data_IF_721227468757
#
_entry.id   IF_721227468757
#
_cell.length_a   1.000
_cell.length_b   1.000
_cell.length_c   1.000
_cell.angle_alpha   90.00
_cell.angle_beta   90.00
_cell.angle_gamma   90.00
#
_symmetry.space_group_name_H-M   'P 1'
#
loop_
_entity.id
_entity.type
_entity.pdbx_description
1 polymer ?
#
# COMPACT_ATOMS: atom_id res chain seq x y z
N UNK A 1 -44.17 4.37 35.78
CA UNK A 1 -44.05 4.26 34.30
C UNK A 1 -45.46 4.33 33.48
N UNK A 2 -45.22 5.41 32.78
CA UNK A 2 -46.12 5.07 32.06
C UNK A 2 -46.46 4.17 30.32
N UNK A 3 -47.10 3.28 30.19
CA UNK A 3 -46.66 2.89 29.56
C UNK A 3 -46.52 2.64 28.10
N UNK A 4 -47.08 4.04 27.80
CA UNK A 4 -46.31 4.85 26.68
C UNK A 4 -44.88 5.22 26.00
N UNK A 5 -44.63 6.20 27.25
CA UNK A 5 -43.12 6.07 27.59
C UNK A 5 -41.89 4.72 27.43
N UNK A 6 -42.73 4.18 27.87
CA UNK A 6 -41.77 2.91 27.99
C UNK A 6 -41.69 1.67 26.96
N UNK A 7 -42.73 2.29 26.21
CA UNK A 7 -43.29 1.41 24.17
C UNK A 7 -42.15 2.48 23.50
N UNK A 8 -42.35 3.94 23.54
CA UNK A 8 -41.30 4.49 22.80
C UNK A 8 -39.69 4.49 22.71
N UNK A 9 -39.49 3.99 24.71
CA UNK A 9 -38.17 3.98 24.78
C UNK A 9 -37.17 2.33 24.25
N UNK A 10 -38.65 1.63 24.35
CA UNK A 10 -38.12 0.33 23.90
C UNK A 10 -37.90 0.11 22.36
N UNK A 11 -39.09 1.08 21.36
CA UNK A 11 -38.88 0.69 19.76
C UNK A 11 -37.86 2.27 19.41
N UNK A 12 -37.60 2.94 20.17
CA UNK A 12 -36.53 4.19 19.97
C UNK A 12 -34.84 2.84 19.88
N UNK A 13 -34.87 1.97 21.00
CA UNK A 13 -33.20 1.37 21.12
C UNK A 13 -33.40 0.51 20.19
N UNK A 14 -34.79 -0.31 20.20
CA UNK A 14 -34.07 -1.66 19.34
C UNK A 14 -34.12 -1.04 17.84
N UNK A 15 -34.55 0.44 16.98
CA UNK A 15 -34.48 0.95 15.96
C UNK A 15 -32.68 1.15 16.15
N UNK A 16 -31.92 2.27 16.66
CA UNK A 16 -30.65 2.21 17.27
C UNK A 16 -29.86 0.99 17.04
N UNK A 17 -30.31 0.25 17.58
CA UNK A 17 -29.67 -1.27 17.92
C UNK A 17 -29.67 -1.77 16.65
N UNK A 18 -31.31 -2.00 15.57
CA UNK A 18 -31.16 -2.34 14.32
C UNK A 18 -30.50 -1.88 13.05
N UNK A 19 -30.35 -0.19 13.38
CA UNK A 19 -29.44 0.78 12.19
C UNK A 19 -28.25 0.37 12.17
N UNK A 20 -27.45 -0.12 14.15
CA UNK A 20 -25.85 0.00 14.37
C UNK A 20 -25.30 -1.36 13.57
N UNK A 21 -26.53 -2.76 14.18
CA UNK A 21 -26.13 -3.82 13.47
C UNK A 21 -26.23 -3.79 11.80
N UNK A 22 -27.51 -3.17 11.11
CA UNK A 22 -27.02 -3.26 9.50
C UNK A 22 -26.06 -2.65 8.67
N UNK A 23 -25.54 -1.43 9.42
CA UNK A 23 -24.66 -0.91 9.30
C UNK A 23 -23.15 -1.68 9.29
N UNK A 24 -23.32 -2.86 10.55
CA UNK A 24 -22.20 -2.94 11.00
C UNK A 24 -21.66 -4.69 10.11
N UNK A 25 -23.19 -4.79 9.90
CA UNK A 25 -23.25 -6.43 8.72
C UNK A 25 -22.69 -5.62 7.74
N UNK A 26 -22.66 -4.82 6.65
CA UNK A 26 -22.18 -4.35 5.36
C UNK A 26 -20.86 -4.15 5.52
N UNK A 27 -19.97 -4.06 6.84
CA UNK A 27 -18.41 -4.00 6.91
C UNK A 27 -17.73 -5.50 6.44
N UNK A 28 -17.52 -5.39 4.84
CA UNK A 28 -16.99 -6.84 4.43
C UNK A 28 -15.28 -6.55 4.74
N UNK A 29 -14.97 -7.40 6.09
CA UNK A 29 -13.79 -7.14 6.55
C UNK A 29 -12.67 -8.25 5.29
N UNK A 30 -12.02 -7.44 4.18
CA UNK A 30 -11.09 -7.96 3.97
C UNK A 30 -9.77 -8.46 4.26
N UNK A 31 -9.50 -10.16 4.94
CA UNK A 31 -8.08 -10.07 5.26
C UNK A 31 -6.87 -9.49 4.35
N UNK A 32 -6.13 -8.77 5.06
CA UNK A 32 -5.24 -8.03 4.56
C UNK A 32 -4.21 -9.45 4.18
N UNK A 33 -3.48 -9.20 2.91
CA UNK A 33 -2.06 -9.96 2.93
C UNK A 33 -1.26 -9.52 2.66
N UNK A 34 -0.13 -9.27 3.38
CA UNK A 34 1.46 -8.36 3.84
C UNK A 34 1.97 -9.58 3.11
N UNK A 35 3.19 -9.14 1.83
CA UNK A 35 3.96 -9.78 1.20
C UNK A 35 5.59 -9.68 1.61
N UNK A 36 5.67 -8.76 2.34
CA UNK A 36 7.07 -8.15 2.73
C UNK A 36 8.12 -8.77 2.09
N UNK A 37 7.63 -8.30 0.76
CA UNK A 37 8.65 -7.72 -0.52
C UNK A 37 10.17 -7.01 -0.48
N UNK A 38 11.09 -8.10 0.17
CA UNK A 38 12.56 -7.79 0.15
C UNK A 38 12.89 -7.17 2.09
N UNK A 39 12.23 -7.89 2.72
CA UNK A 39 12.16 -7.68 4.30
C UNK A 39 13.38 -8.77 4.11
N UNK A 40 14.04 -10.06 3.86
CA UNK A 40 15.00 -10.89 4.20
C UNK A 40 16.04 -9.98 3.50
N UNK A 41 16.46 -9.24 2.18
CA UNK A 41 17.16 -8.56 2.07
C UNK A 41 17.83 -7.34 2.66
N UNK A 42 16.67 -6.78 3.44
CA UNK A 42 16.82 -5.26 4.23
C UNK A 42 17.27 -5.71 5.46
N UNK A 43 17.20 -7.51 5.91
CA UNK A 43 17.61 -7.59 7.19
C UNK A 43 19.00 -8.06 6.68
N UNK A 44 19.23 -9.12 5.37
CA UNK A 44 20.88 -9.18 5.57
C UNK A 44 21.74 -8.13 5.10
N UNK A 45 20.84 -6.78 4.69
CA UNK A 45 21.53 -5.79 4.52
C UNK A 45 22.12 -4.98 5.72
N UNK A 46 21.44 -5.06 6.66
CA UNK A 46 20.92 -4.51 8.18
C UNK A 46 22.07 -5.20 8.84
N UNK A 47 22.00 -6.60 8.32
CA UNK A 47 23.08 -7.40 9.30
C UNK A 47 24.27 -7.92 8.97
N UNK A 48 24.77 -7.01 7.93
CA UNK A 48 26.11 -6.61 7.17
C UNK A 48 26.26 -7.95 6.25
N UNK A 49 25.01 -8.95 5.93
CA UNK A 49 25.75 -10.06 5.17
C UNK A 49 26.83 -9.52 3.97
N UNK A 50 27.24 -10.73 3.18
CA UNK A 50 28.43 -10.40 2.33
C UNK A 50 27.86 -10.35 1.20
N UNK A 51 28.25 -8.57 0.62
CA UNK A 51 27.68 -8.60 -1.17
C UNK A 51 28.43 -9.02 -1.67
N UNK A 52 28.25 -9.72 -3.36
CA UNK A 52 29.02 -10.06 -4.03
C UNK A 52 29.72 -9.17 -5.00
N UNK A 53 30.81 -9.65 -5.13
CA UNK A 53 31.79 -9.15 -5.89
C UNK A 53 31.47 -7.90 -7.02
N UNK A 54 31.03 -6.43 -7.34
CA UNK A 54 30.10 -6.20 -8.28
C UNK A 54 30.67 -6.52 -9.82
N UNK A 55 29.86 -6.90 -10.54
CA UNK A 55 29.93 -6.95 -12.15
C UNK A 55 30.32 -5.99 -12.73
N UNK A 56 29.59 -4.57 -12.76
CA UNK A 56 29.86 -3.42 -13.34
C UNK A 56 29.64 -2.33 -12.05
N UNK A 57 30.26 -1.41 -13.14
CA UNK A 57 30.19 0.28 -12.57
C UNK A 57 29.76 1.38 -13.13
N UNK A 58 28.59 2.06 -12.97
CA UNK A 58 27.77 2.93 -13.70
C UNK A 58 28.15 4.00 -13.25
N UNK A 59 28.12 5.37 -13.52
CA UNK A 59 28.35 6.43 -13.91
C UNK A 59 27.46 7.39 -14.07
N UNK A 60 26.59 7.84 -12.97
CA UNK A 60 25.08 9.24 -13.61
C UNK A 60 25.36 10.19 -12.66
N UNK A 61 24.91 11.26 -13.36
CA UNK A 61 24.92 12.95 -12.14
C UNK A 61 23.67 12.10 -11.09
N UNK A 62 22.62 11.40 -11.30
CA UNK A 62 21.74 10.93 -10.56
C UNK A 62 21.48 9.54 -10.12
N UNK A 63 21.29 8.83 -8.83
CA UNK A 63 21.17 7.97 -9.04
C UNK A 63 19.77 7.89 -7.91
N UNK A 64 18.54 7.15 -8.45
CA UNK A 64 17.35 7.35 -7.97
C UNK A 64 17.25 6.14 -7.46
N UNK A 65 17.26 5.66 -6.11
CA UNK A 65 17.15 4.79 -5.43
C UNK A 65 15.71 4.22 -5.13
N UNK A 66 14.77 3.20 -5.67
CA UNK A 66 13.28 2.97 -5.70
C UNK A 66 12.57 3.36 -6.75
N UNK A 67 12.34 1.74 -7.47
CA UNK A 67 11.18 2.46 -9.01
C UNK A 67 9.76 2.83 -8.33
N UNK A 68 9.15 3.00 -7.13
CA UNK A 68 7.84 3.75 -6.73
C UNK A 68 7.70 4.70 -7.12
N UNK A 69 5.92 4.98 -6.89
CA UNK A 69 5.89 6.09 -7.28
C UNK A 69 6.29 7.35 -7.13
N UNK A 70 7.37 7.62 -6.03
CA UNK A 70 8.72 8.43 -5.62
C UNK A 70 9.20 8.88 -6.61
N UNK A 71 10.01 7.45 -6.71
CA UNK A 71 11.36 7.58 -7.63
C UNK A 71 10.51 8.15 -9.31
N UNK A 72 10.34 6.84 -9.62
CA UNK A 72 9.15 7.10 -10.92
C UNK A 72 8.50 8.74 -11.51
N UNK A 73 7.70 9.44 -10.10
CA UNK A 73 7.85 10.90 -10.32
C UNK A 73 8.63 11.63 -10.24
N UNK A 74 9.76 11.05 -9.57
CA UNK A 74 11.20 11.60 -9.65
C UNK A 74 11.51 11.92 -11.36
N UNK A 75 12.27 10.53 -11.45
CA UNK A 75 12.81 10.38 -13.07
C UNK A 75 11.71 11.18 -13.91
N UNK A 76 10.56 10.95 -13.66
CA UNK A 76 9.55 11.15 -14.78
C UNK A 76 9.69 13.48 -14.95
N UNK A 77 9.86 13.56 -13.90
CA UNK A 77 10.00 15.60 -13.47
C UNK A 77 11.68 15.40 -14.22
N UNK A 78 12.44 15.19 -14.17
CA UNK A 78 13.99 15.19 -14.21
C UNK A 78 13.53 15.18 -16.01
N UNK A 79 13.12 14.13 -16.41
CA UNK A 79 13.60 13.85 -17.70
C UNK A 79 12.51 14.70 -18.80
N UNK A 80 11.45 15.42 -17.71
CA UNK A 80 10.74 16.47 -18.48
C UNK A 80 10.80 17.98 -18.48
N UNK A 81 12.13 17.95 -17.43
CA UNK A 81 12.95 19.36 -17.48
C UNK A 81 14.21 18.89 -18.41
N UNK A 82 14.24 18.01 -19.10
CA UNK A 82 15.71 18.02 -19.89
C UNK A 82 16.92 17.08 -19.28
N UNK A 83 16.94 16.46 -18.04
CA UNK A 83 17.56 16.45 -17.49
C UNK A 83 17.72 14.54 -17.50
N UNK A 84 18.55 13.87 -18.27
CA UNK A 84 18.50 12.76 -19.00
C UNK A 84 19.79 11.94 -18.11
N UNK A 85 20.48 12.42 -17.43
CA UNK A 85 21.84 11.26 -16.74
C UNK A 85 21.32 11.02 -15.33
N UNK A 86 20.43 10.17 -15.66
CA UNK A 86 19.92 9.09 -14.32
C UNK A 86 19.93 8.06 -14.15
N UNK A 87 19.91 7.23 -13.44
CA UNK A 87 19.64 5.71 -13.55
C UNK A 87 18.20 5.68 -12.22
N UNK A 88 17.32 4.89 -12.65
CA UNK A 88 16.30 4.27 -11.55
C UNK A 88 16.75 3.09 -11.37
N UNK A 89 16.98 2.70 -9.75
CA UNK A 89 17.12 1.29 -9.16
C UNK A 89 16.01 0.89 -8.73
N UNK A 90 15.50 -0.32 -9.22
CA UNK A 90 14.46 -1.03 -9.00
C UNK A 90 14.76 -2.41 -7.43
N UNK A 91 14.05 -2.49 -6.48
CA UNK A 91 14.50 -2.95 -5.65
C UNK A 91 13.30 -4.62 -5.88
N UNK A 92 13.10 -4.97 -4.87
CA UNK A 92 12.43 -6.89 -5.00
C UNK A 92 11.35 -6.46 -5.75
N UNK A 93 10.63 -5.59 -4.80
CA UNK A 93 9.03 -5.24 -5.19
C UNK A 93 9.05 -4.42 -6.92
N UNK A 94 8.80 -4.42 -7.89
CA UNK A 94 8.48 -3.71 -8.90
C UNK A 94 6.99 -2.55 -8.34
N UNK A 95 7.22 -1.08 -8.68
CA UNK A 95 6.52 -0.18 -8.06
C UNK A 95 6.26 -0.11 -6.97
N UNK A 96 7.26 -0.41 -6.15
CA UNK A 96 6.87 -0.50 -4.44
C UNK A 96 5.70 -1.01 -4.12
N UNK A 97 5.42 -0.28 -2.75
CA UNK A 97 3.99 -0.21 -2.52
C UNK A 97 2.90 -0.24 -3.61
N UNK A 98 3.33 0.61 -4.79
CA UNK A 98 1.28 0.48 -5.81
C UNK A 98 1.29 -0.43 -5.99
N UNK A 99 0.45 -1.62 -5.69
CA UNK A 99 0.03 -2.46 -5.94
C UNK A 99 -1.27 -2.45 -6.76
N UNK A 100 -1.48 -3.54 -7.74
CA UNK A 100 -2.39 -3.31 -8.81
C UNK A 100 -3.06 -4.97 -8.48
N UNK A 101 -3.93 -5.27 -9.03
CA UNK A 101 -4.70 -6.95 -8.36
C UNK A 101 -5.81 -6.82 -8.88
N UNK A 102 -6.15 -8.28 -8.84
CA UNK A 102 -7.67 -8.70 -9.15
C UNK A 102 -7.96 -9.45 -7.84
N UNK A 103 -9.45 -9.30 -7.47
CA UNK A 103 -10.05 -10.04 -6.60
C UNK A 103 -11.38 -10.42 -6.95
N UNK A 104 -11.89 -11.78 -7.00
CA UNK A 104 -13.29 -12.21 -7.38
C UNK A 104 -13.49 -11.80 -8.60
N UNK A 105 -12.75 -11.78 -9.38
CA UNK A 105 -13.20 -10.80 -11.82
C UNK A 105 -13.21 -9.29 -10.97
N UNK A 106 -12.81 -8.59 -9.86
CA UNK A 106 -13.24 -7.35 -9.55
C UNK A 106 -11.43 -6.76 -9.87
N UNK A 107 -10.99 -5.91 -10.98
CA UNK A 107 -9.60 -5.34 -10.76
C UNK A 107 -9.61 -4.41 -10.21
N UNK A 108 -8.46 -3.90 -9.00
CA UNK A 108 -8.28 -2.78 -9.15
C UNK A 108 -7.10 -1.95 -9.10
N UNK A 109 -6.94 -0.47 -9.61
CA UNK A 109 -5.85 0.31 -9.37
C UNK A 109 -4.50 0.38 -9.05
N UNK A 110 -3.70 0.49 -9.51
CA UNK A 110 -2.41 0.89 -8.45
C UNK A 110 -3.28 2.61 -8.30
#
# INVERSE_FOLDING_TARGET
>A
MRRRSFLLGAAATAAVAGTAGYYRSRIVETTPNAHYPGMQAGHALRDGAALPVPSASYRHGVAILGAGVAGLSCAWKLAREGFTDFVVVQGPEFAGNAAAGQRDSLDYPT
#
